data_IF_696522047626
#
_entry.id   IF_696522047626
#
_cell.length_a   1.000
_cell.length_b   1.000
_cell.length_c   1.000
_cell.angle_alpha   90.00
_cell.angle_beta   90.00
_cell.angle_gamma   90.00
#
_symmetry.space_group_name_H-M   'P 1'
#
loop_
_entity.id
_entity.type
_entity.pdbx_description
1 polymer ?
#
# COMPACT_ATOMS: atom_id res chain seq x y z
N UNK A 1 -22.91 26.80 -4.85
CA UNK A 1 -21.74 25.93 -5.02
C UNK A 1 -21.99 24.40 -4.48
N UNK A 2 -22.05 23.43 -4.85
CA UNK A 2 -22.44 21.85 -4.05
C UNK A 2 -21.10 22.07 -3.15
N UNK A 3 -21.75 22.28 -1.53
CA UNK A 3 -20.31 21.76 -0.51
C UNK A 3 -19.56 20.75 -1.01
N UNK A 4 -20.37 19.39 -1.58
CA UNK A 4 -19.89 18.26 -2.56
C UNK A 4 -18.83 18.30 -2.84
N UNK A 5 -18.61 19.13 -4.18
CA UNK A 5 -17.54 19.26 -4.52
C UNK A 5 -16.14 19.40 -4.30
N UNK A 6 -16.43 20.15 -3.57
CA UNK A 6 -14.51 20.25 -2.54
C UNK A 6 -14.08 19.02 -2.27
N UNK A 7 -14.71 18.35 -1.23
CA UNK A 7 -14.49 16.81 -1.06
C UNK A 7 -13.96 16.30 -2.05
N UNK A 8 -14.63 15.93 -3.08
CA UNK A 8 -14.41 15.21 -4.37
C UNK A 8 -13.15 16.01 -5.17
N UNK A 9 -12.69 17.11 -4.86
CA UNK A 9 -11.76 17.68 -5.59
C UNK A 9 -10.22 17.51 -4.67
N UNK A 10 -10.76 18.09 -3.44
CA UNK A 10 -9.39 17.13 -2.24
C UNK A 10 -9.30 16.02 -2.82
N UNK A 11 -10.29 15.15 -2.70
CA UNK A 11 -9.70 13.49 -2.70
C UNK A 11 -9.20 13.34 -4.25
N UNK A 12 -9.17 13.60 -5.11
CA UNK A 12 -9.07 13.44 -6.10
C UNK A 12 -7.36 14.12 -6.59
N UNK A 13 -6.93 15.55 -6.11
CA UNK A 13 -5.77 16.05 -5.99
C UNK A 13 -4.66 15.53 -4.86
N UNK A 14 -5.04 14.55 -3.59
CA UNK A 14 -4.41 14.18 -2.68
C UNK A 14 -4.42 12.09 -3.13
N UNK A 15 -5.38 12.10 -4.05
CA UNK A 15 -5.28 10.32 -4.41
C UNK A 15 -4.72 10.23 -5.66
N UNK A 16 -4.48 10.89 -6.36
CA UNK A 16 -3.74 10.90 -7.66
C UNK A 16 -2.55 10.79 -7.90
N UNK A 17 -2.09 11.99 -6.91
CA UNK A 17 -0.69 11.86 -6.83
C UNK A 17 0.18 10.71 -6.18
N UNK A 18 -0.49 10.46 -4.90
CA UNK A 18 -0.41 9.34 -3.84
C UNK A 18 -0.09 7.67 -4.73
N UNK A 19 -1.47 7.82 -5.64
CA UNK A 19 -1.16 6.58 -6.46
C UNK A 19 -0.27 6.35 -7.30
N UNK A 20 -0.09 7.84 -8.18
CA UNK A 20 1.50 7.47 -9.16
C UNK A 20 2.76 7.04 -7.89
N UNK A 21 2.48 8.12 -6.97
CA UNK A 21 3.93 7.39 -5.84
C UNK A 21 3.90 5.38 -5.75
N UNK A 22 2.66 5.46 -5.47
CA UNK A 22 3.04 3.98 -4.99
C UNK A 22 3.03 3.27 -6.41
N UNK A 23 2.84 2.90 -7.68
CA UNK A 23 2.79 2.62 -9.18
C UNK A 23 4.53 3.19 -9.40
N UNK A 24 5.06 4.36 -8.97
CA UNK A 24 6.60 4.26 -9.59
C UNK A 24 7.54 3.52 -8.32
N UNK A 25 6.89 3.60 -7.30
CA UNK A 25 7.95 2.39 -6.34
C UNK A 25 7.59 1.05 -6.55
N UNK A 26 6.71 0.72 -6.81
CA UNK A 26 6.48 -0.82 -7.71
C UNK A 26 7.13 -1.22 -8.75
N UNK A 27 7.48 0.04 -9.63
CA UNK A 27 7.90 0.08 -11.33
C UNK A 27 9.59 -0.14 -10.44
N UNK A 28 10.25 0.29 -9.87
CA UNK A 28 11.20 0.39 -9.11
C UNK A 28 11.76 -0.65 -8.39
N UNK A 29 10.83 -1.22 -7.84
CA UNK A 29 11.56 -2.64 -7.38
C UNK A 29 11.15 -3.51 -8.05
N UNK A 30 10.62 -3.58 -8.70
CA UNK A 30 10.44 -5.02 -9.85
C UNK A 30 11.59 -4.72 -11.36
N UNK A 31 12.19 -3.74 -10.98
CA UNK A 31 13.83 -3.16 -12.06
C UNK A 31 14.39 -4.52 -11.57
N UNK A 32 14.75 -5.18 -13.34
CA UNK A 32 15.45 -6.14 -13.20
C UNK A 32 17.38 -6.03 -12.80
N UNK A 33 17.69 -4.67 -12.62
CA UNK A 33 18.64 -4.03 -12.07
C UNK A 33 18.86 -4.25 -10.37
N UNK A 34 17.84 -4.86 -9.60
CA UNK A 34 17.33 -5.12 -8.32
C UNK A 34 17.05 -6.80 -7.80
N UNK A 35 17.29 -7.59 -8.87
CA UNK A 35 16.82 -9.07 -8.75
C UNK A 35 17.95 -9.78 -7.95
N UNK A 36 19.43 -9.37 -7.05
CA UNK A 36 19.39 -9.81 -5.69
C UNK A 36 18.85 -9.24 -4.27
N UNK A 37 18.20 -7.71 -4.85
CA UNK A 37 17.54 -7.78 -3.56
C UNK A 37 16.18 -8.68 -3.43
N UNK A 38 15.70 -9.02 -4.19
CA UNK A 38 14.68 -9.45 -4.32
C UNK A 38 14.67 -10.82 -3.69
N UNK A 39 16.12 -11.18 -3.43
CA UNK A 39 15.66 -12.60 -2.36
C UNK A 39 15.58 -12.32 -0.45
N UNK A 40 15.88 -10.73 -0.69
CA UNK A 40 15.34 -10.49 1.36
C UNK A 40 13.71 -10.48 1.64
N UNK A 41 13.20 -11.03 2.06
CA UNK A 41 11.78 -11.26 2.46
C UNK A 41 10.96 -9.84 2.43
N UNK A 42 12.16 -8.88 2.83
CA UNK A 42 12.31 -7.26 3.37
C UNK A 42 11.27 -6.52 2.31
N UNK A 43 11.92 -6.80 0.83
CA UNK A 43 11.00 -6.06 -0.12
C UNK A 43 10.10 -7.17 -0.80
N UNK A 44 10.00 -8.59 -0.88
CA UNK A 44 8.82 -9.12 -0.92
C UNK A 44 8.06 -8.50 -0.07
N UNK A 45 8.07 -8.67 1.42
CA UNK A 45 6.85 -8.18 1.88
C UNK A 45 6.32 -6.79 1.69
N UNK A 46 7.10 -5.45 0.91
CA UNK A 46 7.01 -4.34 1.06
C UNK A 46 6.58 -3.93 -0.01
N UNK A 47 6.73 -5.10 -1.54
CA UNK A 47 6.04 -5.37 -3.02
C UNK A 47 4.49 -5.82 -3.03
N UNK A 48 4.15 -6.99 -2.02
CA UNK A 48 2.88 -7.03 -1.59
C UNK A 48 1.99 -6.25 -1.40
N UNK A 49 3.29 -5.53 0.37
CA UNK A 49 1.79 -4.33 0.51
C UNK A 49 1.90 -3.40 -0.55
N UNK A 50 2.55 -3.00 -1.42
CA UNK A 50 2.22 -1.72 -2.66
C UNK A 50 1.08 -1.88 -3.26
N UNK A 51 1.64 -3.56 -3.45
CA UNK A 51 0.08 -4.13 -4.33
C UNK A 51 -1.25 -4.19 -3.37
N UNK A 52 -1.26 -4.60 -2.53
CA UNK A 52 -2.45 -4.70 -1.85
C UNK A 52 -3.23 -3.24 -1.60
N UNK A 53 -1.81 -2.53 -1.27
CA UNK A 53 -2.51 -0.40 -0.95
C UNK A 53 -2.83 -0.05 -2.36
N UNK A 54 -2.51 -0.26 -3.56
CA UNK A 54 -3.42 -0.02 -4.67
C UNK A 54 -4.30 -0.81 -5.16
N UNK A 55 -4.49 -2.10 -5.09
CA UNK A 55 -6.02 -2.46 -5.13
C UNK A 55 -7.03 -2.11 -4.41
N UNK A 56 -6.28 -1.92 -3.22
CA UNK A 56 -7.51 -1.71 -1.43
C UNK A 56 -7.94 0.14 -2.03
N UNK A 57 -6.76 1.00 -2.56
CA UNK A 57 -7.08 2.23 -3.01
C UNK A 57 -8.16 2.38 -3.83
N UNK A 58 -8.07 1.52 -4.93
CA UNK A 58 -8.99 1.76 -6.12
C UNK A 58 -10.44 0.92 -5.93
N UNK A 59 -10.33 0.08 -5.33
CA UNK A 59 -11.86 -0.92 -4.84
C UNK A 59 -12.26 0.47 -3.89
N UNK A 60 -11.83 0.70 -2.84
CA UNK A 60 -12.22 1.52 -2.07
C UNK A 60 -12.79 2.96 -2.26
N UNK A 61 -12.11 3.57 -3.60
CA UNK A 61 -12.35 4.85 -4.49
C UNK A 61 -13.58 4.53 -4.67
N UNK A 62 -13.55 3.46 -5.59
CA UNK A 62 -14.92 2.98 -6.37
C UNK A 62 -16.19 2.86 -5.61
N UNK A 63 -16.15 2.29 -5.09
CA UNK A 63 -17.04 0.93 -4.45
C UNK A 63 -17.78 2.23 -2.42
N UNK A 64 -16.77 2.85 -2.61
CA UNK A 64 -16.91 3.96 -1.29
C UNK A 64 -16.68 5.00 -1.34
N UNK A 65 -15.76 5.57 -1.82
CA UNK A 65 -15.77 7.15 -2.06
C UNK A 65 -16.67 7.84 -2.76
N UNK A 66 -16.74 7.07 -4.34
CA UNK A 66 -18.11 7.63 -5.38
C UNK A 66 -19.32 7.76 -5.13
N UNK A 67 -19.53 6.27 -4.15
CA UNK A 67 -21.15 6.74 -4.18
C UNK A 67 -21.70 7.62 -3.08
N UNK A 68 -20.64 7.92 -2.30
CA UNK A 68 -20.63 9.06 -1.56
C UNK A 68 -21.12 10.59 -2.07
N UNK A 69 -20.84 10.70 -3.02
CA UNK A 69 -21.15 11.55 -3.88
C UNK A 69 -22.58 11.73 -4.72
N UNK A 70 -23.15 12.41 -4.20
CA UNK A 70 -24.86 12.60 -5.34
C UNK A 70 -24.63 12.72 -6.03
N UNK A 71 -23.56 13.20 -6.99
CA UNK A 71 -23.49 12.95 -8.94
C UNK A 71 -23.15 11.43 -9.08
N UNK A 72 -22.84 10.42 -8.64
CA UNK A 72 -22.80 9.43 -8.73
C UNK A 72 -23.73 8.66 -8.64
N UNK A 73 -24.71 8.54 -7.48
CA UNK A 73 -26.01 8.34 -7.17
C UNK A 73 -27.02 7.88 -7.44
N UNK A 74 -27.58 8.03 -9.13
CA UNK A 74 -27.71 7.68 -10.12
C UNK A 74 -27.28 5.94 -10.77
N UNK A 75 -25.96 6.28 -10.71
CA UNK A 75 -25.50 5.27 -11.28
C UNK A 75 -25.22 3.98 -10.30
N UNK A 76 -24.90 4.15 -8.80
CA UNK A 76 -24.92 3.37 -7.65
C UNK A 76 -26.30 2.44 -7.07
N UNK A 77 -27.18 3.87 -7.80
CA UNK A 77 -28.67 3.20 -7.22
C UNK A 77 -29.37 2.24 -7.93
N UNK A 78 -28.85 1.91 -8.77
CA UNK A 78 -28.98 1.14 -10.32
C UNK A 78 -29.17 -0.75 -10.00
N UNK A 79 -30.10 -1.24 -10.61
CA UNK A 79 -29.90 -2.81 -10.04
C UNK A 79 -28.61 -3.27 -10.35
N UNK A 80 -27.80 -2.72 -10.80
CA UNK A 80 -26.24 -3.66 -10.70
C UNK A 80 -25.53 -3.54 -9.39
N UNK A 81 -26.07 -2.71 -8.56
CA UNK A 81 -25.31 -2.44 -7.14
C UNK A 81 -26.47 -2.96 -5.83
N UNK A 82 -27.82 -3.83 -6.51
CA UNK A 82 -28.68 -3.99 -5.42
C UNK A 82 -27.95 -4.97 -4.45
N UNK A 83 -27.99 -5.62 -3.59
CA UNK A 83 -27.57 -6.57 -2.51
C UNK A 83 -27.84 -7.94 -3.31
N UNK A 84 -26.95 -8.59 -3.76
CA UNK A 84 -26.26 -9.38 -4.89
C UNK A 84 -24.79 -9.69 -4.02
N UNK A 85 -24.82 -11.21 -4.71
CA UNK A 85 -23.63 -11.63 -4.37
C UNK A 85 -22.23 -11.13 -4.70
N UNK A 86 -22.48 -10.53 -5.38
CA UNK A 86 -21.39 -9.95 -6.01
C UNK A 86 -20.83 -8.70 -5.64
N UNK A 87 -22.07 -7.69 -4.91
CA UNK A 87 -21.77 -6.69 -4.17
C UNK A 87 -21.04 -7.13 -2.92
N UNK A 88 -21.74 -8.20 -2.31
CA UNK A 88 -20.90 -8.77 -1.11
C UNK A 88 -19.31 -9.05 -1.23
N UNK A 89 -19.49 -9.54 -2.63
CA UNK A 89 -17.73 -10.08 -2.85
C UNK A 89 -16.86 -8.74 -2.81
N UNK A 90 -17.55 -7.95 -3.31
CA UNK A 90 -16.27 -6.58 -3.65
C UNK A 90 -16.71 -5.70 -2.25
N UNK A 91 -17.37 -5.86 -1.27
CA UNK A 91 -17.28 -5.12 0.30
C UNK A 91 -16.76 -6.01 0.84
N UNK A 92 -16.48 -7.41 0.73
CA UNK A 92 -16.03 -8.51 1.57
C UNK A 92 -14.13 -7.91 1.20
N UNK A 93 -14.06 -7.72 -0.13
CA UNK A 93 -12.76 -7.61 -0.87
C UNK A 93 -11.76 -6.24 -0.10
N UNK A 94 -13.06 -5.20 -0.28
CA UNK A 94 -12.64 -4.03 0.27
C UNK A 94 -12.46 -4.65 1.85
N UNK A 95 -12.84 -4.93 2.92
CA UNK A 95 -12.31 -5.14 3.89
C UNK A 95 -11.21 -6.15 4.22
N UNK A 96 -11.03 -7.31 3.20
CA UNK A 96 -10.14 -7.99 3.56
C UNK A 96 -8.52 -6.97 2.87
N UNK A 97 -8.64 -6.73 2.01
CA UNK A 97 -7.37 -5.50 1.53
C UNK A 97 -7.48 -4.62 2.54
N UNK A 98 -8.16 -4.14 3.26
CA UNK A 98 -7.76 -2.85 4.46
C UNK A 98 -7.08 -3.53 5.46
N UNK A 99 -7.85 -5.09 5.98
CA UNK A 99 -7.07 -5.63 7.11
C UNK A 99 -5.57 -6.43 6.50
N UNK A 100 -5.27 -6.55 5.17
CA UNK A 100 -3.94 -6.62 4.99
C UNK A 100 -3.00 -5.91 4.72
N UNK A 101 -3.19 -4.90 4.40
CA UNK A 101 -2.70 -3.27 4.73
C UNK A 101 -2.54 -3.03 5.81
N UNK A 102 -3.13 -3.02 6.58
CA UNK A 102 -2.73 -3.12 8.39
C UNK A 102 -1.77 -3.62 9.13
N UNK A 103 -1.94 -5.27 8.52
CA UNK A 103 -1.39 -6.45 9.11
C UNK A 103 -0.17 -6.30 8.44
N UNK A 104 0.17 -5.96 6.90
CA UNK A 104 1.33 -5.69 6.26
C UNK A 104 2.35 -4.61 6.77
N UNK A 105 1.74 -3.30 7.37
CA UNK A 105 1.88 -2.34 8.09
C UNK A 105 3.15 -2.49 9.42
N UNK A 106 2.35 -3.03 10.00
CA UNK A 106 2.79 -3.83 10.99
C UNK A 106 3.97 -4.65 11.50
N UNK A 107 4.09 -5.61 10.06
CA UNK A 107 4.81 -6.31 9.95
C UNK A 107 6.11 -5.84 9.63
N UNK A 108 5.70 -4.40 8.44
CA UNK A 108 6.67 -3.63 8.00
C UNK A 108 7.35 -2.91 9.41
N UNK A 109 6.90 -2.47 10.48
CA UNK A 109 7.44 -1.93 11.50
C UNK A 109 7.93 -2.53 11.97
N UNK A 110 7.26 -3.91 13.06
CA UNK A 110 8.41 -4.78 13.28
C UNK A 110 9.66 -5.03 12.80
N UNK A 111 9.63 -5.26 11.06
CA UNK A 111 10.99 -5.57 10.98
C UNK A 111 11.85 -4.40 11.08
N UNK A 112 11.32 -3.37 10.74
CA UNK A 112 12.19 -2.00 11.31
C UNK A 112 12.69 -2.03 12.87
N UNK A 113 11.96 -2.47 13.48
CA UNK A 113 12.25 -2.11 15.00
C UNK A 113 12.64 -3.03 15.78
N UNK A 114 13.11 -4.76 14.78
CA UNK A 114 13.78 -5.85 14.89
C UNK A 114 15.72 -4.98 14.06
N UNK A 115 15.34 -4.42 13.35
CA UNK A 115 16.83 -3.74 12.43
C UNK A 115 17.33 -2.89 13.45
N UNK A 116 16.98 -2.63 14.55
CA UNK A 116 17.11 -1.16 15.19
C UNK A 116 18.01 -2.06 16.27
N UNK A 117 16.59 -3.14 17.32
CA UNK A 117 16.94 -3.41 18.45
C UNK A 117 17.82 -4.42 18.58
N UNK A 118 18.07 -5.25 17.45
CA UNK A 118 19.21 -6.21 17.07
C UNK A 118 19.89 -5.56 15.44
N UNK A 119 20.80 -5.08 16.14
CA UNK A 119 21.74 -4.59 14.82
C UNK A 119 22.94 -5.97 15.22
N UNK A 120 22.56 -6.85 14.79
CA UNK A 120 22.95 -7.97 14.58
C UNK A 120 24.67 -7.52 13.53
N UNK A 121 25.32 -7.80 14.69
CA UNK A 121 26.88 -7.18 13.46
C UNK A 121 27.24 -8.42 12.41
N UNK A 122 26.57 -8.03 11.58
CA UNK A 122 27.40 -8.77 10.28
C UNK A 122 28.34 -8.17 9.76
N UNK A 123 29.97 -8.09 10.89
CA UNK A 123 31.01 -8.44 10.47
C UNK A 123 31.41 -9.22 9.10
N UNK A 124 31.80 -8.95 8.10
CA UNK A 124 32.03 -9.65 7.16
C UNK A 124 33.69 -9.75 7.00
N UNK A 125 33.61 -11.47 7.27
CA UNK A 125 35.09 -11.56 7.40
C UNK A 125 35.54 -12.00 5.96
N UNK A 126 36.22 -10.14 5.68
CA UNK A 126 36.71 -9.67 4.45
C UNK A 126 37.15 -8.74 4.65
N UNK A 127 37.06 -7.84 5.12
CA UNK A 127 37.23 -6.43 5.58
C UNK A 127 38.42 -6.26 6.50
N UNK A 128 39.19 -6.60 6.89
CA UNK A 128 40.66 -6.12 7.30
C UNK A 128 40.78 -4.77 7.26
N UNK A 129 40.99 -3.90 8.21
CA UNK A 129 41.47 -2.96 7.80
C UNK A 129 40.42 -1.59 9.02
N UNK A 130 40.67 -1.05 10.28
CA UNK A 130 40.61 -0.43 11.08
C UNK A 130 39.08 -0.27 11.95
N UNK A 131 38.82 -0.84 12.62
CA UNK A 131 38.45 -0.56 14.21
C UNK A 131 39.87 -0.33 15.37
N UNK A 132 40.16 0.14 15.27
CA UNK A 132 41.69 0.42 15.92
C UNK A 132 40.23 0.58 17.75
N UNK A 133 41.67 -0.38 18.29
CA UNK A 133 41.03 0.04 19.66
C UNK A 133 41.54 1.63 20.28
N UNK A 134 40.79 1.19 21.06
CA UNK A 134 40.97 1.63 22.73
C UNK A 134 40.86 3.49 22.81
N UNK A 135 40.07 4.40 23.56
CA UNK A 135 39.88 5.15 24.45
C UNK A 135 38.82 4.82 25.19
#
# INVERSE_FOLDING_TARGET
MSTEIVPLIVSLLYGVPSMILYIVILLQIVRPKHKKRFGNPFFRLYFLIGVVDCLGYVNSYIFITLPTYSFFSSFYGSSVFAPSPLTTAIYFAAYLLGNLQLFGNCFLTFNRFTSIVFPCERRSPGSHVLCHKGG
#
